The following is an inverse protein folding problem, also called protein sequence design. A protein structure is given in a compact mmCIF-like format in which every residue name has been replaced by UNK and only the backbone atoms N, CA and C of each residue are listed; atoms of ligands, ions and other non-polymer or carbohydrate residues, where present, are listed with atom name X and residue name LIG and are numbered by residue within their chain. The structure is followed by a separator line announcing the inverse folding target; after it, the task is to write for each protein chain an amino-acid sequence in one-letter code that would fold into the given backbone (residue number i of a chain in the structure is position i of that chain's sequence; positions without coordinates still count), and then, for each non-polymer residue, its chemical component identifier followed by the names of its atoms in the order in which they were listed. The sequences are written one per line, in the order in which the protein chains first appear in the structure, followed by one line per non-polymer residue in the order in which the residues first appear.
data_IF_036206055423
#
_entry.id   IF_036206055423
#
_cell.length_a   1.000
_cell.length_b   1.000
_cell.length_c   1.000
_cell.angle_alpha   90.00
_cell.angle_beta   90.00
_cell.angle_gamma   90.00
#
_symmetry.space_group_name_H-M   'P 1'
#
loop_
_entity.id
_entity.type
_entity.pdbx_description
1 polymer ?
#
# COMPACT_ATOMS: atom_id res chain seq x y z
N UNK A 1 -25.02 -45.45 -44.35
CA UNK A 1 -23.85 -45.30 -43.32
C UNK A 1 -22.83 -44.49 -43.94
N UNK A 2 -22.07 -43.89 -42.89
CA UNK A 2 -21.37 -43.01 -43.43
C UNK A 2 -21.67 -41.53 -43.01
N UNK A 3 -20.93 -40.91 -41.37
CA UNK A 3 -21.31 -39.71 -41.01
C UNK A 3 -19.51 -39.18 -41.78
N UNK A 4 -19.96 -37.86 -42.01
CA UNK A 4 -18.79 -36.66 -41.65
C UNK A 4 -19.29 -35.51 -41.49
N UNK A 5 -18.33 -35.37 -39.98
CA UNK A 5 -18.58 -33.81 -39.61
C UNK A 5 -17.90 -31.90 -40.23
N UNK A 6 -18.40 -31.62 -39.99
CA UNK A 6 -17.82 -29.94 -40.62
C UNK A 6 -17.30 -29.51 -39.22
N UNK A 7 -15.73 -29.26 -39.23
CA UNK A 7 -15.14 -28.40 -38.49
C UNK A 7 -15.62 -27.33 -38.22
N UNK A 8 -15.72 -26.12 -36.99
CA UNK A 8 -15.71 -25.20 -36.93
C UNK A 8 -14.37 -24.35 -36.83
N UNK A 9 -14.44 -23.27 -37.22
CA UNK A 9 -12.78 -22.82 -37.49
C UNK A 9 -12.33 -22.03 -35.63
N UNK A 10 -11.41 -22.45 -35.49
CA UNK A 10 -10.48 -22.05 -34.55
C UNK A 10 -10.14 -20.44 -34.86
N UNK A 11 -10.87 -19.49 -34.38
CA UNK A 11 -10.61 -18.24 -34.23
C UNK A 11 -8.79 -18.20 -33.76
N UNK A 12 -8.25 -17.20 -34.55
CA UNK A 12 -6.79 -16.94 -33.61
C UNK A 12 -7.02 -16.49 -32.53
N UNK A 13 -6.52 -16.71 -31.13
CA UNK A 13 -6.72 -16.05 -29.90
C UNK A 13 -4.91 -15.56 -29.94
N UNK A 14 -5.38 -14.52 -30.00
CA UNK A 14 -3.53 -13.61 -30.06
C UNK A 14 -3.40 -13.52 -28.57
N UNK A 15 -2.68 -14.45 -28.05
CA UNK A 15 -2.94 -14.90 -26.65
C UNK A 15 -0.76 -14.43 -26.69
N UNK A 16 -0.79 -13.04 -26.74
CA UNK A 16 0.39 -12.68 -26.21
C UNK A 16 0.64 -11.47 -25.55
N UNK A 17 -0.35 -11.27 -24.08
CA UNK A 17 -0.30 -10.54 -23.21
C UNK A 17 0.28 -10.82 -21.69
N UNK A 18 1.43 -11.81 -21.94
CA UNK A 18 2.32 -11.94 -20.76
C UNK A 18 2.86 -10.55 -20.08
N UNK A 19 2.69 -10.08 -19.20
CA UNK A 19 3.21 -8.74 -19.40
C UNK A 19 5.08 -9.39 -19.51
N UNK A 20 5.75 -9.04 -20.24
CA UNK A 20 7.07 -8.81 -20.65
C UNK A 20 7.99 -8.61 -19.20
N UNK A 21 7.90 -9.82 -18.12
CA UNK A 21 9.14 -9.82 -16.53
C UNK A 21 10.59 -9.81 -17.62
N UNK A 22 10.75 -9.26 -18.02
CA UNK A 22 12.09 -9.01 -18.92
C UNK A 22 12.85 -8.13 -19.26
N UNK A 23 12.42 -6.82 -18.80
CA UNK A 23 13.22 -5.27 -18.85
C UNK A 23 14.10 -5.45 -17.90
N UNK A 24 15.36 -4.72 -17.45
CA UNK A 24 16.07 -4.20 -16.89
C UNK A 24 15.81 -4.02 -15.63
N UNK A 25 14.80 -4.04 -14.95
CA UNK A 25 13.37 -3.43 -14.55
C UNK A 25 13.60 -2.30 -14.14
N UNK A 26 13.72 -1.09 -14.47
CA UNK A 26 13.40 0.55 -14.54
C UNK A 26 12.08 0.56 -13.32
N UNK A 27 12.32 0.68 -11.70
CA UNK A 27 11.35 1.05 -11.26
C UNK A 27 10.48 1.88 -11.41
N UNK A 28 9.30 2.04 -11.96
CA UNK A 28 8.26 3.31 -12.37
C UNK A 28 8.02 4.00 -11.62
N UNK A 29 8.55 4.98 -11.42
CA UNK A 29 8.07 5.98 -9.57
C UNK A 29 6.96 6.94 -9.83
N UNK A 30 6.42 7.20 -11.43
CA UNK A 30 5.54 7.84 -11.75
C UNK A 30 4.53 8.20 -10.51
N UNK A 31 4.12 9.08 -9.98
CA UNK A 31 2.84 9.47 -8.65
C UNK A 31 1.61 8.51 -9.58
N UNK A 32 0.85 8.21 -8.88
CA UNK A 32 -0.31 7.29 -8.73
C UNK A 32 -1.30 8.47 -8.62
N UNK A 33 -2.35 8.65 -9.06
CA UNK A 33 -3.32 9.60 -8.64
C UNK A 33 -4.72 8.81 -7.58
N UNK A 34 -5.29 9.94 -6.72
CA UNK A 34 -6.42 9.23 -6.26
C UNK A 34 -7.54 8.03 -6.21
N UNK A 35 -8.27 8.20 -7.83
CA UNK A 35 -8.74 6.74 -8.01
C UNK A 35 -8.25 5.82 -8.82
N UNK A 36 -6.94 6.01 -9.16
CA UNK A 36 -5.53 4.89 -9.20
C UNK A 36 -5.59 4.29 -8.31
N UNK A 37 -5.12 4.64 -6.75
CA UNK A 37 -5.20 3.79 -6.01
C UNK A 37 -6.35 3.66 -5.49
N UNK A 38 -7.78 4.40 -5.55
CA UNK A 38 -8.71 3.60 -4.71
C UNK A 38 -8.81 2.38 -5.62
N UNK A 39 -8.97 2.25 -7.05
CA UNK A 39 -9.22 1.53 -8.19
C UNK A 39 -8.42 0.03 -7.56
N UNK A 40 -6.78 0.46 -7.08
CA UNK A 40 -5.87 -0.87 -6.36
C UNK A 40 -6.76 -1.24 -5.40
N UNK A 41 -6.54 -0.95 -4.25
CA UNK A 41 -7.22 -0.52 -3.03
C UNK A 41 -8.42 -2.01 -3.09
N UNK A 42 -8.87 -1.67 -4.10
CA UNK A 42 -10.68 -2.19 -4.64
C UNK A 42 -10.33 -3.98 -5.28
N UNK A 43 -9.85 -3.68 -5.67
CA UNK A 43 -9.26 -4.48 -6.49
C UNK A 43 -8.22 -5.85 -5.91
N UNK A 44 -7.06 -5.32 -4.89
CA UNK A 44 -6.03 -6.14 -4.16
C UNK A 44 -7.31 -6.79 -2.62
N UNK A 45 -8.33 -6.30 -2.57
CA UNK A 45 -9.00 -6.56 -1.50
C UNK A 45 -9.94 -7.50 -1.93
N UNK A 46 -11.07 -7.52 -3.32
CA UNK A 46 -11.48 -8.04 -3.79
C UNK A 46 -10.92 -9.55 -4.06
N UNK A 47 -9.44 -9.66 -4.63
CA UNK A 47 -8.41 -10.87 -4.84
C UNK A 47 -8.17 -11.35 -3.44
N UNK A 48 -8.29 -10.64 -2.16
CA UNK A 48 -8.09 -11.08 -0.73
C UNK A 48 -6.61 -10.96 -0.68
N UNK A 49 -5.80 -10.19 -1.76
CA UNK A 49 -4.15 -9.84 -1.30
C UNK A 49 -4.14 -8.45 -0.23
N UNK A 50 -5.08 -7.98 0.65
CA UNK A 50 -4.74 -6.80 1.46
C UNK A 50 -6.44 -7.35 1.93
N UNK A 51 -6.65 -7.68 2.97
CA UNK A 51 -8.00 -7.71 3.63
C UNK A 51 -7.91 -6.54 4.55
N UNK A 52 -8.18 -5.58 4.41
CA UNK A 52 -8.87 -4.17 5.37
C UNK A 52 -10.29 -4.52 5.67
N UNK A 53 -10.33 -3.81 6.82
CA UNK A 53 -11.89 -3.69 7.13
C UNK A 53 -12.72 -3.31 6.42
N UNK A 54 -12.17 -1.76 5.63
CA UNK A 54 -12.56 -0.85 4.65
C UNK A 54 -11.23 -0.71 3.96
N UNK A 55 -12.31 -0.14 2.45
CA UNK A 55 -11.14 0.35 1.26
C UNK A 55 -10.74 1.64 1.70
N UNK A 56 -11.35 2.75 2.55
CA UNK A 56 -10.56 3.48 2.99
C UNK A 56 -8.89 3.22 3.79
N UNK A 57 -9.50 2.21 4.55
CA UNK A 57 -8.15 1.85 5.66
C UNK A 57 -7.08 1.25 4.66
N UNK A 58 -7.16 0.60 3.55
CA UNK A 58 -5.54 0.77 2.44
C UNK A 58 -5.66 1.77 1.34
N UNK A 59 -7.11 2.67 1.09
CA UNK A 59 -5.65 4.02 1.20
C UNK A 59 -5.29 4.92 2.36
N UNK A 60 -5.62 5.03 3.35
CA UNK A 60 -5.08 5.41 4.56
C UNK A 60 -3.67 5.01 4.64
N UNK A 61 -3.44 3.89 4.67
CA UNK A 61 -2.01 3.12 5.35
C UNK A 61 -1.19 2.90 4.47
N UNK A 62 -1.81 3.46 2.46
CA UNK A 62 -0.74 3.54 1.30
C UNK A 62 -0.12 4.98 1.73
N UNK A 63 -0.65 6.00 2.18
CA UNK A 63 0.04 7.09 2.01
C UNK A 63 0.70 7.62 3.75
N UNK A 64 0.09 7.05 4.96
CA UNK A 64 0.33 7.25 5.90
C UNK A 64 1.72 6.37 6.38
N UNK A 65 1.93 4.97 6.00
CA UNK A 65 2.33 3.85 6.22
C UNK A 65 3.49 3.41 5.29
N UNK A 66 3.19 3.50 4.18
CA UNK A 66 4.24 3.32 3.22
C UNK A 66 4.93 3.88 2.68
N UNK A 67 4.28 5.12 2.23
CA UNK A 67 4.82 6.36 1.71
C UNK A 67 6.11 7.11 2.11
N UNK A 68 5.29 6.98 3.49
CA UNK A 68 5.91 8.07 4.99
C UNK A 68 7.29 6.72 5.31
N UNK A 69 7.48 5.99 4.74
CA UNK A 69 8.20 4.82 4.93
C UNK A 69 9.29 4.86 4.40
N UNK A 70 9.45 5.19 3.30
CA UNK A 70 10.55 4.63 2.07
C UNK A 70 9.49 3.79 1.11
N UNK A 71 8.71 3.17 1.74
CA UNK A 71 7.82 2.05 0.54
C UNK A 71 7.06 2.77 -0.76
N UNK A 72 7.13 4.00 -0.99
CA UNK A 72 6.23 4.35 -2.23
C UNK A 72 6.01 3.50 -3.92
N UNK A 73 7.65 3.31 -3.33
CA UNK A 73 7.88 2.91 -5.11
C UNK A 73 7.45 1.01 -5.23
N UNK A 74 7.29 0.94 -4.02
CA UNK A 74 7.34 -0.89 -3.54
C UNK A 74 5.37 -1.22 -4.25
N UNK A 75 4.82 -0.31 -2.64
CA UNK A 75 3.43 0.02 -3.08
C UNK A 75 2.82 0.67 -4.39
N UNK A 76 3.53 1.67 -4.85
CA UNK A 76 2.78 1.98 -6.59
C UNK A 76 3.20 0.98 -7.24
N UNK A 77 4.27 0.28 -7.32
CA UNK A 77 4.62 -1.33 -8.05
C UNK A 77 3.30 -1.88 -8.25
N UNK A 78 3.16 -2.84 -6.75
CA UNK A 78 1.83 -3.72 -6.43
C UNK A 78 0.41 -2.84 -7.14
N UNK A 79 -0.13 -1.63 -6.79
CA UNK A 79 -1.16 -1.50 -7.16
C UNK A 79 -1.51 -0.99 -8.54
N UNK A 80 -0.08 -0.84 -9.75
CA UNK A 80 -0.26 -0.75 -11.10
C UNK A 80 -0.12 -2.13 -11.62
N UNK A 81 0.51 -3.33 -10.86
CA UNK A 81 -0.05 -4.46 -11.16
C UNK A 81 -1.61 -4.68 -10.57
N UNK A 82 -1.96 -4.40 -9.56
CA UNK A 82 -3.47 -4.50 -9.16
C UNK A 82 -4.68 -4.36 -10.42
N UNK A 83 -4.40 -3.02 -11.00
CA UNK A 83 -4.73 -2.38 -12.34
C UNK A 83 -4.66 -2.71 -13.50
N UNK A 84 -3.13 -2.99 -13.65
CA UNK A 84 -2.91 -4.22 -15.08
C UNK A 84 -3.87 -5.38 -15.02
N UNK A 85 -4.05 -5.83 -13.61
CA UNK A 85 -4.90 -7.58 -13.96
C UNK A 85 -6.28 -7.15 -14.21
N UNK A 86 -6.51 -5.47 -14.07
CA UNK A 86 -8.29 -5.78 -13.86
C UNK A 86 -9.15 -6.76 -12.46
N UNK A 87 -9.83 -7.65 -13.29
CA UNK A 87 -10.66 -8.35 -12.32
C UNK A 87 -10.00 -9.53 -12.25
N UNK A 88 -8.85 -9.50 -12.69
CA UNK A 88 -8.04 -11.30 -12.97
C UNK A 88 -7.00 -11.44 -11.76
N UNK A 89 -8.07 -12.18 -10.37
CA UNK A 89 -7.32 -12.46 -8.95
C UNK A 89 -5.78 -13.19 -9.49
N UNK A 90 -5.91 -13.91 -10.35
CA UNK A 90 -4.64 -14.85 -11.10
C UNK A 90 -3.21 -13.99 -11.66
N UNK A 91 -3.60 -13.24 -12.45
CA UNK A 91 -2.54 -12.17 -13.01
C UNK A 91 -2.26 -11.32 -11.59
N UNK A 92 -3.26 -10.61 -10.81
CA UNK A 92 -3.27 -9.78 -10.23
C UNK A 92 -1.91 -10.53 -9.14
N UNK A 93 -2.05 -11.65 -9.00
CA UNK A 93 -1.33 -12.52 -7.87
C UNK A 93 0.19 -12.82 -8.22
N UNK A 94 0.29 -13.03 -9.54
CA UNK A 94 1.24 -13.72 -10.65
C UNK A 94 2.30 -12.43 -10.31
N UNK A 95 1.86 -11.50 -10.92
CA UNK A 95 2.09 -9.92 -11.45
C UNK A 95 3.21 -9.52 -9.62
N UNK A 96 2.14 -9.89 -8.87
CA UNK A 96 2.72 -9.74 -7.44
C UNK A 96 3.63 -10.49 -6.78
N UNK A 97 4.16 -11.52 -7.68
CA UNK A 97 5.07 -12.31 -7.53
C UNK A 97 4.63 -14.03 -6.68
N UNK A 98 3.13 -13.70 -6.21
CA UNK A 98 2.69 -15.28 -6.00
C UNK A 98 2.99 -16.02 -6.49
N UNK A 99 3.69 -17.11 -6.24
CA UNK A 99 3.71 -18.34 -6.85
C UNK A 99 2.67 -19.51 -6.48
N UNK A 100 1.62 -20.01 -7.96
CA UNK A 100 0.51 -20.54 -7.10
C UNK A 100 -0.19 -20.69 -6.19
N UNK A 101 -1.43 -21.92 -5.40
CA UNK A 101 -1.52 -21.76 -4.44
C UNK A 101 -1.32 -20.91 -3.03
N UNK A 102 -1.60 -20.38 -2.29
CA UNK A 102 -0.79 -19.49 -1.70
C UNK A 102 -0.79 -21.17 -0.02
N UNK A 103 0.33 -21.19 0.21
CA UNK A 103 0.74 -21.79 1.48
C UNK A 103 0.08 -21.50 2.69
N UNK A 104 -1.23 -22.40 3.24
CA UNK A 104 -1.75 -22.12 4.65
C UNK A 104 -0.85 -21.57 5.70
N UNK A 105 -1.17 -20.79 6.55
CA UNK A 105 -0.29 -20.65 7.89
C UNK A 105 -0.99 -20.72 9.08
N UNK A 106 -0.45 -21.15 9.86
CA UNK A 106 -0.90 -21.10 11.28
C UNK A 106 -0.20 -20.45 12.53
N UNK A 107 -0.65 -20.69 13.82
CA UNK A 107 0.06 -20.23 14.61
C UNK A 107 1.50 -20.83 15.15
N UNK A 108 1.84 -21.89 14.70
CA UNK A 108 3.12 -21.51 14.59
C UNK A 108 4.11 -20.95 13.55
N UNK A 109 3.48 -20.34 12.41
CA UNK A 109 4.43 -19.62 10.74
C UNK A 109 5.25 -18.74 11.67
N UNK A 110 6.49 -19.47 10.95
CA UNK A 110 7.37 -17.97 10.91
C UNK A 110 8.08 -17.12 10.40
N UNK A 111 7.35 -15.85 9.80
CA UNK A 111 8.09 -14.55 9.05
C UNK A 111 9.42 -15.11 8.53
N UNK A 112 9.77 -15.00 7.27
CA UNK A 112 10.78 -15.17 6.62
C UNK A 112 11.16 -14.34 5.70
N UNK A 113 12.30 -14.33 5.00
CA UNK A 113 13.04 -13.54 3.89
C UNK A 113 13.46 -15.18 2.88
N UNK A 114 12.77 -15.10 2.05
CA UNK A 114 13.70 -16.09 1.00
C UNK A 114 13.87 -14.72 0.06
N UNK A 115 15.26 -15.03 -0.30
CA UNK A 115 16.16 -14.19 -1.23
C UNK A 115 15.41 -12.58 -1.05
N UNK A 116 14.55 -11.82 -1.95
CA UNK A 116 14.47 -10.99 -1.96
C UNK A 116 12.54 -10.66 -1.48
N UNK A 117 11.86 -11.78 -1.59
CA UNK A 117 10.94 -11.86 -1.07
C UNK A 117 10.51 -11.72 0.57
N UNK A 118 9.63 -11.05 0.97
CA UNK A 118 9.17 -11.00 2.31
C UNK A 118 8.31 -12.14 2.46
N UNK A 119 8.13 -12.86 3.37
CA UNK A 119 6.53 -13.92 3.41
C UNK A 119 6.44 -13.55 4.96
N UNK A 120 5.12 -13.33 5.52
CA UNK A 120 4.29 -13.34 6.42
C UNK A 120 3.09 -14.02 6.05
N UNK A 121 2.50 -14.03 7.48
CA UNK A 121 1.32 -15.07 7.47
C UNK A 121 -0.07 -13.98 8.02
N UNK A 122 -0.83 -13.81 6.88
CA UNK A 122 -2.26 -13.25 6.80
C UNK A 122 -2.71 -13.73 7.74
N UNK A 123 -3.18 -13.32 8.99
CA UNK A 123 -3.40 -13.70 10.22
C UNK A 123 -5.68 -14.11 10.19
N UNK A 124 -6.21 -12.83 8.96
CA UNK A 124 -7.31 -13.12 8.61
C UNK A 124 -7.43 -14.25 7.43
N UNK A 125 -7.03 -14.43 7.00
CA UNK A 125 -6.99 -15.55 6.03
C UNK A 125 -6.73 -16.44 6.26
N UNK A 126 -5.12 -16.67 7.12
CA UNK A 126 -4.85 -18.16 7.31
C UNK A 126 -3.90 -18.35 5.88
N UNK A 127 -3.36 -17.60 5.33
CA UNK A 127 -2.13 -18.07 4.11
C UNK A 127 -0.65 -16.93 4.29
N UNK A 128 -0.46 -17.66 3.41
CA UNK A 128 1.36 -17.33 3.40
C UNK A 128 1.24 -16.18 2.46
N UNK A 129 1.60 -14.90 2.71
CA UNK A 129 1.86 -13.71 1.61
C UNK A 129 3.29 -13.42 1.67
N UNK A 130 3.77 -13.48 0.30
CA UNK A 130 4.68 -13.29 -0.06
C UNK A 130 4.70 -11.35 -0.99
N UNK A 131 6.10 -10.82 -0.37
CA UNK A 131 5.99 -9.54 -1.23
C UNK A 131 7.55 -9.27 -1.63
N UNK A 132 7.37 -9.39 -2.94
CA UNK A 132 9.12 -9.12 -3.88
C UNK A 132 9.60 -8.06 -3.18
N UNK A 133 10.41 -8.10 -2.55
CA UNK A 133 11.15 -5.96 -2.08
C UNK A 133 11.43 -5.15 -3.35
N UNK A 134 12.20 -5.90 -4.39
CA UNK A 134 12.70 -5.22 -5.24
C UNK A 134 12.11 -4.52 -5.97
N UNK A 135 10.98 -5.10 -6.06
CA UNK A 135 9.78 -4.35 -6.62
C UNK A 135 9.78 -2.46 -6.45
N UNK A 136 10.23 -2.10 -5.48
CA UNK A 136 10.54 -0.76 -4.80
C UNK A 136 11.70 -0.40 -4.68
N UNK A 137 12.61 -1.72 -4.69
CA UNK A 137 14.73 -1.47 -4.52
C UNK A 137 14.67 -1.50 -3.60
N UNK A 138 13.72 -2.55 -2.71
CA UNK A 138 14.33 -2.74 -1.02
C UNK A 138 14.60 -4.10 -1.04
N UNK A 139 15.13 -4.53 0.08
CA UNK A 139 15.53 -5.72 0.44
C UNK A 139 14.60 -5.95 1.36
N UNK A 140 15.04 -7.50 1.60
CA UNK A 140 13.77 -8.16 2.52
C UNK A 140 14.77 -8.25 4.31
N UNK A 141 14.54 -7.91 5.23
CA UNK A 141 14.96 -8.05 6.50
C UNK A 141 14.13 -8.47 7.29
N UNK A 142 14.37 -9.12 8.24
CA UNK A 142 13.42 -9.74 9.74
C UNK A 142 13.69 -8.43 11.05
N UNK A 143 12.10 -8.24 11.33
CA UNK A 143 11.95 -7.55 12.02
C UNK A 143 11.47 -7.52 13.42
N UNK A 144 11.90 -7.46 14.43
CA UNK A 144 11.31 -8.05 15.94
C UNK A 144 9.99 -7.09 16.34
N UNK A 145 8.94 -7.21 16.72
CA UNK A 145 7.79 -6.44 17.19
C UNK A 145 7.47 -7.43 18.22
N UNK A 146 7.93 -6.86 19.61
CA UNK A 146 7.28 -6.97 20.16
C UNK A 146 7.94 -8.87 20.79
N UNK A 147 6.82 -9.65 20.68
CA UNK A 147 7.08 -11.35 21.18
C UNK A 147 7.64 -11.71 19.76
N UNK A 148 6.89 -11.25 19.00
CA UNK A 148 7.12 -11.66 17.39
C UNK A 148 8.01 -11.07 16.17
N UNK A 149 8.21 -11.68 15.13
CA UNK A 149 8.81 -11.71 14.17
C UNK A 149 8.10 -11.27 12.78
N UNK A 150 8.70 -10.00 11.75
CA UNK A 150 8.07 -10.06 10.64
C UNK A 150 8.70 -10.20 9.83
N UNK A 151 8.82 -10.05 8.63
CA UNK A 151 9.61 -10.09 8.00
C UNK A 151 8.97 -8.86 6.47
N UNK A 152 10.24 -7.78 6.40
CA UNK A 152 9.81 -6.59 5.69
C UNK A 152 10.40 -6.20 4.76
N UNK A 153 9.79 -5.54 3.85
CA UNK A 153 10.84 -5.09 2.77
C UNK A 153 11.37 -3.31 3.33
N UNK A 154 12.67 -3.26 3.29
CA UNK A 154 13.47 -1.96 3.97
C UNK A 154 14.63 -2.38 3.32
N UNK A 155 15.95 -1.70 4.16
CA UNK A 155 16.85 -1.87 3.66
C UNK A 155 17.61 -3.05 4.00
N UNK A 156 16.93 -4.48 4.62
CA UNK A 156 17.67 -5.60 4.71
C UNK A 156 17.72 -5.58 6.10
N UNK A 157 18.30 -6.53 6.87
CA UNK A 157 19.05 -6.67 7.91
C UNK A 157 19.87 -6.16 8.50
N UNK A 158 20.40 -5.64 9.85
CA UNK A 158 20.96 -4.87 10.39
C UNK A 158 21.27 -5.08 12.05
N UNK A 159 22.68 -5.26 12.35
CA UNK A 159 22.40 -5.27 14.04
C UNK A 159 22.36 -4.03 14.37
N UNK A 160 21.60 -4.45 15.84
CA UNK A 160 20.72 -2.68 16.39
C UNK A 160 22.30 -2.87 17.14
N UNK A 161 23.39 -3.21 17.81
CA UNK A 161 24.23 -2.77 18.18
C UNK A 161 25.83 -2.06 17.36
N UNK A 162 25.38 -1.87 16.41
CA UNK A 162 26.57 -1.68 15.47
C UNK A 162 26.03 -0.47 14.35
N UNK A 163 24.78 -0.81 14.12
CA UNK A 163 24.35 -0.30 13.33
C UNK A 163 24.31 1.42 13.49
N UNK A 164 24.66 2.45 13.06
CA UNK A 164 24.55 3.81 13.33
C UNK A 164 23.13 4.29 12.22
N UNK A 165 22.28 4.88 13.07
CA UNK A 165 20.87 5.75 11.71
C UNK A 165 21.67 7.05 10.96
N UNK A 166 21.82 6.98 10.02
CA UNK A 166 22.12 7.84 9.11
C UNK A 166 21.30 8.24 7.83
N UNK A 167 21.49 9.74 7.04
CA UNK A 167 20.93 10.32 6.52
C UNK A 167 21.38 9.66 4.82
N UNK A 168 20.99 8.70 3.87
CA UNK A 168 21.10 8.82 2.58
C UNK A 168 21.17 10.16 2.04
N UNK A 169 21.99 9.81 0.85
CA UNK A 169 21.96 11.00 -0.59
C UNK A 169 20.92 12.10 -0.42
N UNK A 170 19.30 10.58 -0.82
CA UNK A 170 18.34 11.61 -0.98
C UNK A 170 17.71 12.03 0.14
N UNK A 171 18.00 12.02 1.31
CA UNK A 171 17.91 12.65 2.45
C UNK A 171 16.75 11.28 3.23
N UNK A 172 16.41 9.97 2.87
CA UNK A 172 16.01 9.24 3.48
C UNK A 172 16.83 8.70 4.74
N UNK A 173 15.99 9.25 6.08
CA UNK A 173 16.78 8.40 7.34
C UNK A 173 16.32 6.66 7.43
N UNK A 174 17.88 6.16 7.43
CA UNK A 174 17.83 4.92 8.04
C UNK A 174 18.14 4.80 9.25
N UNK A 175 17.42 3.31 9.86
CA UNK A 175 17.24 3.33 11.35
C UNK A 175 17.33 1.60 11.63
N UNK A 176 17.72 1.07 11.98
CA UNK A 176 17.54 0.08 12.91
C UNK A 176 16.93 0.24 13.51
N UNK A 177 15.92 -1.28 13.53
CA UNK A 177 14.26 -1.85 14.00
C UNK A 177 14.16 -2.91 14.14
N UNK A 178 14.49 -3.73 15.23
CA UNK A 178 14.16 -5.04 15.24
C UNK A 178 14.73 -6.14 14.89
N UNK A 179 16.47 -5.64 14.69
CA UNK A 179 16.94 -5.83 13.62
C UNK A 179 17.01 -5.88 12.12
N UNK A 180 16.12 -5.00 11.88
CA UNK A 180 15.92 -4.91 9.99
C UNK A 180 15.98 -3.22 10.16
N UNK A 181 16.64 -3.09 8.79
CA UNK A 181 17.26 -1.31 8.50
C UNK A 181 15.48 -0.75 8.20
N UNK A 182 14.85 0.13 8.77
CA UNK A 182 13.75 0.64 8.51
C UNK A 182 14.32 2.00 7.18
N UNK A 183 13.42 2.47 6.63
CA UNK A 183 13.73 3.76 5.79
C UNK A 183 12.26 4.71 6.16
N UNK A 184 12.99 6.05 6.42
CA UNK A 184 11.80 6.82 6.63
C UNK A 184 12.20 7.85 5.10
N UNK A 185 11.42 8.58 4.42
CA UNK A 185 11.20 9.18 3.65
C UNK A 185 11.26 10.32 4.07
N UNK A 186 12.01 11.27 4.75
CA UNK A 186 12.13 12.71 5.59
C UNK A 186 10.98 13.76 4.50
N UNK A 187 11.57 13.75 3.13
CA UNK A 187 10.99 14.82 2.19
C UNK A 187 9.87 14.46 1.58
N UNK A 188 8.72 13.35 1.68
CA UNK A 188 7.87 13.33 1.62
C UNK A 188 6.85 12.73 2.96
N UNK A 189 7.33 12.95 3.70
CA UNK A 189 7.14 13.93 4.91
C UNK A 189 6.80 15.81 5.31
N UNK A 190 7.39 16.17 4.14
CA UNK A 190 8.05 17.79 3.59
C UNK A 190 8.95 17.80 5.30
N UNK A 191 9.94 17.09 5.62
CA UNK A 191 10.64 16.97 6.20
C UNK A 191 12.15 16.96 5.93
N UNK A 192 13.46 16.99 6.45
CA UNK A 192 14.98 17.02 5.94
C UNK A 192 15.39 15.77 6.55
N UNK A 193 16.26 14.79 6.31
CA UNK A 193 17.27 14.46 7.13
C UNK A 193 18.48 15.14 7.13
N UNK A 194 18.76 15.65 8.55
CA UNK A 194 19.68 16.09 8.75
C UNK A 194 20.86 15.57 10.34
N UNK A 195 21.82 15.73 10.33
CA UNK A 195 22.96 14.62 11.51
C UNK A 195 23.57 13.38 10.76
N UNK A 196 24.62 13.67 10.48
CA UNK A 196 25.35 12.51 9.83
C UNK A 196 25.73 11.91 10.61
N UNK A 197 25.51 11.84 11.98
CA UNK A 197 26.34 11.26 13.21
C UNK A 197 24.73 9.98 14.34
N UNK A 198 23.24 10.93 14.02
CA UNK A 198 22.69 10.29 14.67
C UNK A 198 21.14 10.27 13.74
N UNK A 199 20.67 10.79 12.54
CA UNK A 199 19.96 10.20 11.77
C UNK A 199 18.40 10.58 11.99
N UNK A 200 18.36 11.90 11.55
CA UNK A 200 16.84 12.54 12.11
C UNK A 200 15.69 13.01 11.47
N UNK A 201 14.86 12.75 10.95
CA UNK A 201 14.08 13.70 9.99
C UNK A 201 13.09 14.74 10.86
N UNK A 202 13.70 16.49 10.50
CA UNK A 202 13.35 17.45 11.44
C UNK A 202 12.76 18.16 10.23
N UNK A 203 11.84 19.33 10.81
CA UNK A 203 11.36 20.09 10.38
C UNK A 203 12.67 21.29 9.42
N UNK A 204 11.83 21.69 8.15
CA UNK A 204 12.74 22.29 6.97
C UNK A 204 13.08 24.05 8.31
N UNK A 205 12.12 24.32 8.61
CA UNK A 205 11.85 26.05 8.96
C UNK A 205 13.18 26.19 10.24
N UNK A 206 12.64 27.30 10.59
CA UNK A 206 13.71 27.78 12.03
C UNK A 206 13.44 27.26 13.05
N UNK A 207 14.44 27.27 14.16
CA UNK A 207 14.49 26.61 15.13
C UNK A 207 12.92 27.07 16.46
N UNK A 208 12.78 26.21 16.21
CA UNK A 208 11.08 26.87 18.01
C UNK A 208 11.12 25.38 18.91
N UNK A 209 11.11 26.14 19.82
CA UNK A 209 10.45 25.34 21.42
C UNK A 209 9.41 25.57 21.75
N UNK A 210 8.57 24.63 22.43
CA UNK A 210 7.38 25.03 22.88
C UNK A 210 6.48 25.10 22.03
N UNK A 211 6.47 24.82 20.57
CA UNK A 211 4.92 25.45 19.83
C UNK A 211 4.23 24.58 19.96
N UNK A 212 3.04 24.71 19.94
CA UNK A 212 1.33 24.35 20.01
C UNK A 212 1.20 23.90 18.40
N UNK A 213 0.98 23.14 17.81
CA UNK A 213 0.15 22.45 16.38
C UNK A 213 -0.57 23.28 16.62
N UNK A 214 -0.55 24.13 15.03
CA UNK A 214 -1.79 24.70 14.96
C UNK A 214 -2.22 24.73 13.41
N UNK A 215 -3.17 25.22 12.90
CA UNK A 215 -3.22 25.49 11.33
C UNK A 215 -3.34 27.49 11.18
N UNK A 216 -2.53 27.77 10.06
CA UNK A 216 -2.61 28.42 9.44
C UNK A 216 -3.52 28.35 7.75
N UNK A 217 -4.73 29.09 7.31
CA UNK A 217 -5.00 28.52 6.39
C UNK A 217 -5.23 26.91 5.84
N UNK A 218 -4.88 26.39 5.17
CA UNK A 218 -4.81 25.06 4.58
C UNK A 218 -3.61 24.36 5.26
N UNK A 219 -2.40 25.25 6.12
CA UNK A 219 -1.18 24.71 6.31
C UNK A 219 -0.98 24.10 8.22
N UNK A 220 -0.57 23.05 8.06
CA UNK A 220 -0.59 22.84 9.22
C UNK A 220 0.68 23.09 9.78
N UNK A 221 1.13 23.54 10.25
CA UNK A 221 2.21 23.60 11.63
C UNK A 221 2.95 23.01 12.96
N UNK A 222 4.03 22.98 12.71
CA UNK A 222 4.31 22.13 14.33
C UNK A 222 6.11 22.25 14.17
N UNK A 223 6.57 22.15 15.55
CA UNK A 223 8.03 21.67 15.78
C UNK A 223 8.32 19.96 15.67
N UNK A 224 8.83 19.95 14.68
CA UNK A 224 9.41 18.88 14.53
C UNK A 224 11.24 18.49 14.71
N UNK A 225 11.40 17.70 16.13
CA UNK A 225 12.70 17.98 16.73
C UNK A 225 14.01 19.23 16.40
N UNK A 226 12.86 20.52 17.41
CA UNK A 226 13.50 21.73 17.19
C UNK A 226 13.50 22.72 16.08
N UNK A 227 12.90 21.97 15.19
CA UNK A 227 12.53 22.89 13.75
C UNK A 227 11.28 22.86 13.04
N UNK A 228 10.81 23.89 12.48
CA UNK A 228 9.73 24.52 12.13
C UNK A 228 9.29 23.91 11.04
N UNK A 229 7.76 22.41 11.02
CA UNK A 229 7.87 21.74 10.38
C UNK A 229 6.38 22.70 9.60
N UNK A 230 5.91 22.79 8.23
CA UNK A 230 5.15 23.23 7.99
C UNK A 230 4.96 21.96 6.57
N UNK A 231 3.24 21.42 6.97
CA UNK A 231 2.53 20.84 6.08
C UNK A 231 1.49 21.58 5.40
N UNK A 232 1.36 21.43 3.85
CA UNK A 232 0.20 21.86 3.39
C UNK A 232 -0.95 20.81 2.46
N UNK A 233 -1.79 21.31 3.30
CA UNK A 233 -2.86 20.20 3.41
C UNK A 233 -3.22 19.40 1.84
N UNK A 234 -3.31 21.40 1.13
CA UNK A 234 -3.84 21.22 -0.34
C UNK A 234 -2.87 20.12 -1.13
N UNK A 235 -1.67 20.07 -1.02
CA UNK A 235 -0.60 19.17 -1.61
C UNK A 235 -0.67 17.83 -0.96
N UNK A 236 -1.70 17.57 0.10
CA UNK A 236 -1.39 16.24 0.34
C UNK A 236 -2.47 15.40 -0.21
N UNK A 237 -1.90 14.39 -0.38
CA UNK A 237 -2.73 12.80 -0.97
C UNK A 237 -4.02 13.00 -0.64
N UNK A 238 -5.37 12.75 -1.50
CA UNK A 238 -6.66 12.78 -1.21
C UNK A 238 -7.16 14.63 -1.43
N UNK A 239 -8.37 14.69 -0.86
CA UNK A 239 -9.02 15.77 -1.03
C UNK A 239 -8.79 16.15 0.81
N UNK A 240 -7.61 16.58 0.97
CA UNK A 240 -7.21 17.12 2.54
C UNK A 240 -7.75 18.74 2.74
N UNK A 241 -7.79 19.24 4.11
CA UNK A 241 -8.11 20.62 4.82
C UNK A 241 -7.12 20.55 5.62
N UNK A 242 -7.16 21.76 6.51
CA UNK A 242 -6.12 21.81 7.64
C UNK A 242 -7.76 21.61 8.98
N UNK A 243 -7.66 20.53 10.06
CA UNK A 243 -8.38 20.90 11.17
C UNK A 243 -7.83 21.59 11.89
N UNK A 244 -8.34 22.61 12.61
CA UNK A 244 -7.88 23.98 13.67
C UNK A 244 -8.05 23.06 15.25
N UNK A 245 -9.42 21.84 15.25
CA UNK A 245 -9.07 21.08 16.39
C UNK A 245 -8.26 20.53 16.48
N UNK A 246 -7.17 19.84 15.59
CA UNK A 246 -6.42 18.48 15.08
C UNK A 246 -5.32 19.18 15.08
N UNK A 247 -4.99 20.11 14.65
CA UNK A 247 -4.19 20.80 13.95
C UNK A 247 -3.36 19.34 13.04
N UNK A 248 -4.02 19.46 12.14
CA UNK A 248 -3.59 18.06 11.25
C UNK A 248 -4.87 18.04 9.75
N UNK A 249 -3.81 17.69 8.80
CA UNK A 249 -4.80 17.31 7.96
C UNK A 249 -5.97 16.35 8.08
N UNK A 250 -6.79 17.02 7.26
CA UNK A 250 -7.98 15.82 7.50
C UNK A 250 -8.85 15.56 6.22
N UNK A 251 -9.84 14.68 6.21
CA UNK A 251 -10.52 14.93 5.15
C UNK A 251 -11.33 16.16 4.65
N UNK A 252 -11.45 16.59 3.87
CA UNK A 252 -11.96 17.62 3.36
C UNK A 252 -13.72 17.47 3.37
N UNK A 253 -14.54 16.71 2.80
CA UNK A 253 -15.80 16.14 2.55
C UNK A 253 -16.59 16.19 3.18
N UNK A 254 -17.37 16.11 3.61
CA UNK A 254 -18.76 16.03 4.18
C UNK A 254 -20.20 14.86 3.85
N UNK A 255 -20.20 14.49 3.32
CA UNK A 255 -21.14 13.93 2.66
C UNK A 255 -21.29 12.31 3.23
N UNK A 256 -20.06 11.99 3.95
CA UNK A 256 -19.89 10.76 4.62
C UNK A 256 -19.18 10.89 5.71
N UNK A 257 -19.00 10.26 6.90
CA UNK A 257 -18.25 10.15 7.83
C UNK A 257 -17.36 9.17 8.25
N UNK A 258 -16.05 9.30 8.03
CA UNK A 258 -15.14 7.85 7.60
C UNK A 258 -14.57 7.34 9.28
N UNK A 259 -14.88 7.69 10.01
CA UNK A 259 -15.12 7.18 11.43
C UNK A 259 -16.45 5.80 11.71
N UNK A 260 -17.81 6.33 11.14
CA UNK A 260 -18.88 5.43 11.45
C UNK A 260 -19.05 4.91 9.90
N UNK A 261 -18.53 5.04 8.21
CA UNK A 261 -18.92 4.79 7.68
C UNK A 261 -18.44 3.30 7.38
N UNK A 262 -19.26 1.96 6.91
CA UNK A 262 -18.67 1.09 6.21
C UNK A 262 -18.87 1.13 5.06
N UNK A 263 -18.26 0.31 4.18
CA UNK A 263 -18.14 0.14 2.66
C UNK A 263 -19.53 -0.86 2.87
N UNK A 264 -20.41 -0.43 1.60
CA UNK A 264 -21.96 -0.83 1.56
C UNK A 264 -21.87 -1.00 0.27
N UNK A 265 -22.66 -2.20 -0.31
CA UNK A 265 -23.36 -2.77 -1.59
C UNK A 265 -24.66 -1.87 -2.14
N UNK A 266 -24.57 -1.07 -3.22
CA UNK A 266 -25.59 -0.91 -3.98
C UNK A 266 -25.84 -1.10 -5.21
N UNK A 267 -26.94 -2.66 -5.25
CA UNK A 267 -26.78 -3.49 -6.37
C UNK A 267 -25.54 -3.83 -6.77
N UNK A 268 -24.73 -3.95 -7.73
CA UNK A 268 -23.47 -4.12 -8.05
C UNK A 268 -22.57 -3.13 -7.79
N UNK A 269 -22.67 -1.62 -7.28
CA UNK A 269 -22.05 -1.20 -7.48
C UNK A 269 -21.54 -1.01 -6.02
N UNK A 270 -19.89 -0.62 -5.18
CA UNK A 270 -19.53 -0.60 -4.20
C UNK A 270 -19.06 0.54 -3.87
N UNK A 271 -19.59 0.84 -2.45
CA UNK A 271 -19.77 2.84 -2.29
C UNK A 271 -19.30 2.69 -0.92
N UNK A 272 -17.85 3.56 -1.22
CA UNK A 272 -16.94 3.40 0.20
C UNK A 272 -17.16 5.27 0.51
N UNK A 273 -16.27 5.14 1.66
CA UNK A 273 -16.64 6.86 2.23
C UNK A 273 -14.72 6.87 2.24
N UNK A 274 -14.21 7.92 1.40
CA UNK A 274 -13.22 8.31 1.55
C UNK A 274 -12.96 10.08 1.62
N UNK A 275 -12.21 10.43 2.89
CA UNK A 275 -11.79 12.01 2.91
C UNK A 275 -12.96 12.45 3.15
N UNK A 276 -13.95 11.87 3.49
CA UNK A 276 -15.47 12.55 3.92
C UNK A 276 -16.36 12.68 2.94
N UNK A 277 -15.89 12.12 1.56
CA UNK A 277 -16.71 11.92 0.43
C UNK A 277 -17.10 10.59 0.18
N UNK A 278 -18.56 10.51 -0.77
CA UNK A 278 -18.50 8.87 -0.97
C UNK A 278 -17.97 8.23 -2.45
N UNK A 279 -17.19 7.45 -2.57
CA UNK A 279 -16.86 7.05 -3.77
C UNK A 279 -18.05 5.89 -4.14
N UNK A 280 -18.15 5.30 -5.14
CA UNK A 280 -18.49 4.78 -5.94
C UNK A 280 -17.83 3.67 -7.06
N UNK A 281 -17.50 2.18 -6.91
CA UNK A 281 -17.01 1.69 -7.99
C UNK A 281 -17.92 -0.01 -8.41
N UNK A 282 -17.92 0.90 -9.73
CA UNK A 282 -18.88 -0.92 -10.80
C UNK A 282 -18.55 -2.00 -10.48
N UNK A 283 -18.42 -2.71 -10.08
CA UNK A 283 -17.48 -3.98 -9.63
C UNK A 283 -17.72 -4.76 -10.71
N UNK A 284 -18.90 -5.12 -11.35
CA UNK A 284 -18.71 -5.60 -13.03
C UNK A 284 -17.67 -4.41 -14.07
N UNK A 285 -18.39 -3.64 -13.97
CA UNK A 285 -17.29 -2.97 -14.86
C UNK A 285 -15.60 -2.91 -14.30
N UNK A 286 -15.39 -2.89 -13.10
CA UNK A 286 -14.02 -3.37 -12.74
C UNK A 286 -13.40 -4.98 -12.84
N UNK A 287 -14.07 -5.52 -13.24
CA UNK A 287 -14.23 -7.12 -13.81
C UNK A 287 -14.51 -8.05 -13.03
N UNK A 288 -15.15 -8.20 -11.50
CA UNK A 288 -15.59 -9.04 -10.44
C UNK A 288 -16.91 -9.62 -10.93
N UNK A 289 -17.61 -9.91 -10.39
CA UNK A 289 -18.75 -11.17 -10.33
C UNK A 289 -19.90 -9.96 -9.87
N UNK A 290 -19.61 -9.14 -9.29
CA UNK A 290 -20.57 -8.30 -8.18
C UNK A 290 -19.92 -7.29 -7.23
N UNK A 291 -20.86 -6.57 -6.16
CA UNK A 291 -20.52 -6.30 -4.96
C UNK A 291 -21.03 -7.54 -4.08
N UNK A 292 -20.33 -7.54 -3.12
CA UNK A 292 -20.99 -8.53 -2.10
C UNK A 292 -20.79 -7.96 -0.71
N UNK A 293 -21.46 -8.18 0.06
CA UNK A 293 -21.34 -8.20 1.33
C UNK A 293 -21.43 -9.35 2.66
N UNK A 294 -20.59 -9.19 3.22
CA UNK A 294 -19.62 -10.06 3.95
C UNK A 294 -19.89 -9.76 5.47
N UNK A 295 -20.79 -10.11 6.06
CA UNK A 295 -20.77 -9.49 7.62
C UNK A 295 -21.19 -8.09 7.58
N UNK A 296 -20.41 -7.48 8.03
CA UNK A 296 -20.35 -6.00 8.16
C UNK A 296 -19.23 -5.33 7.44
N UNK A 297 -19.11 -5.66 6.22
CA UNK A 297 -17.99 -5.28 5.53
C UNK A 297 -18.81 -5.51 3.98
N UNK A 298 -18.44 -4.61 2.71
CA UNK A 298 -18.80 -4.93 1.63
C UNK A 298 -17.47 -4.78 0.52
N UNK A 299 -17.27 -5.59 -0.50
CA UNK A 299 -16.11 -5.52 -1.13
C UNK A 299 -16.87 -6.29 -2.48
N UNK A 300 -16.08 -6.12 -3.68
CA UNK A 300 -16.10 -6.82 -4.79
C UNK A 300 -15.52 -7.83 -4.92
N UNK A 301 -16.82 -9.19 -5.27
CA UNK A 301 -16.20 -10.39 -5.74
C UNK A 301 -15.53 -10.81 -7.04
N UNK A 302 -14.82 -11.35 -6.54
CA UNK A 302 -13.93 -12.23 -7.62
C UNK A 302 -14.31 -13.27 -7.87
N UNK A 303 -13.94 -13.97 -9.11
CA UNK A 303 -14.00 -15.35 -9.39
C UNK A 303 -13.25 -16.06 -8.70
N UNK A 304 -13.18 -17.32 -8.08
CA UNK A 304 -12.38 -18.01 -7.62
C UNK A 304 -11.12 -18.77 -8.27
N UNK A 305 -10.19 -18.29 -7.57
CA UNK A 305 -8.72 -18.52 -8.25
C UNK A 305 -7.88 -19.48 -8.34
N UNK A 306 -7.83 -20.36 -7.17
CA UNK A 306 -7.91 -21.80 -7.34
C UNK A 306 -9.00 -22.62 -6.40
N UNK A 307 -9.65 -23.74 -6.97
CA UNK A 307 -10.45 -24.55 -6.96
C UNK A 307 -9.89 -25.23 -5.61
#
# INVERSE_FOLDING_TARGET
MGVFAILAGCGKNDSNNTPDGGTDGKIDNTPMNEDQVLEACVRLHACGIQKHPRTGDCFSDFYNRFVRFGQRALYQSMYRCANAGKGDCKIIRECLGFQGKPQTCGTGYQPRCDGDVAYNCDLLAKWEQGIKCSLGGLKCGLKKAGSQTQAVCGGGTCDEQQFKADCSTDQKLLQCVGGAIEIIDCPEQGLQCRDPKKGVCEGKGRSCRDFSPECRGDSVFRCEQGYEWVRDCSKEFGSKKCDTGLADCVGAGTECNTDSFFDECQGDTLVVCIDGKRRTFDCKGMGFEGCVKEGSFANCKALPVYE
#
